data_IF_328042867642
#
_entry.id   IF_328042867642
#
_cell.length_a   1.000
_cell.length_b   1.000
_cell.length_c   1.000
_cell.angle_alpha   90.00
_cell.angle_beta   90.00
_cell.angle_gamma   90.00
#
_symmetry.space_group_name_H-M   'P 1'
#
loop_
_entity.id
_entity.type
_entity.pdbx_description
1 polymer ?
#
# COMPACT_ATOMS: atom_id res chain seq x y z
N UNK A 1 1.83 -12.56 9.33
CA UNK A 1 2.09 -12.88 7.81
C UNK A 1 4.09 -13.65 8.03
N UNK A 2 4.17 -14.40 7.18
CA UNK A 2 5.36 -14.91 7.36
C UNK A 2 6.95 -13.96 7.48
N UNK A 3 6.87 -12.99 6.63
CA UNK A 3 7.41 -12.24 6.46
C UNK A 3 7.08 -10.45 7.64
N UNK A 4 6.10 -10.73 8.36
CA UNK A 4 6.03 -9.47 8.64
C UNK A 4 5.26 -10.18 10.23
N UNK A 5 5.92 -9.37 11.20
CA UNK A 5 5.16 -9.85 12.86
C UNK A 5 3.48 -9.27 12.81
N UNK A 6 3.46 -8.40 11.73
CA UNK A 6 1.92 -8.02 11.73
C UNK A 6 0.56 -9.15 11.39
N UNK A 7 -0.25 -9.42 12.31
CA UNK A 7 -1.51 -10.11 12.59
C UNK A 7 -2.48 -9.44 11.96
N UNK A 8 -3.22 -9.85 11.22
CA UNK A 8 -4.63 -9.11 10.26
C UNK A 8 -5.62 -10.01 10.27
N UNK A 9 -6.86 -9.57 10.69
CA UNK A 9 -8.17 -10.15 10.75
C UNK A 9 -9.21 -8.76 9.73
N UNK A 10 -9.53 -9.97 9.23
CA UNK A 10 -10.28 -9.16 8.46
C UNK A 10 -11.14 -10.04 6.93
N UNK A 11 -11.97 -9.31 6.19
CA UNK A 11 -12.52 -9.76 4.72
C UNK A 11 -11.40 -10.14 3.84
N UNK A 12 -11.03 -11.37 3.03
CA UNK A 12 -9.33 -11.59 2.76
C UNK A 12 -10.01 -10.96 0.94
N UNK A 13 -10.54 -9.78 0.70
CA UNK A 13 -11.19 -9.19 -0.42
C UNK A 13 -10.12 -7.89 -0.19
N UNK A 14 -9.44 -7.47 -1.20
CA UNK A 14 -8.99 -6.37 -1.72
C UNK A 14 -8.97 -5.59 -2.79
N UNK A 15 -9.67 -4.37 -3.04
CA UNK A 15 -9.91 -3.70 -3.80
C UNK A 15 -8.17 -3.05 -4.68
N UNK A 16 -8.47 -3.34 -6.36
CA UNK A 16 -7.28 -3.19 -7.46
C UNK A 16 -6.93 -1.92 -7.16
N UNK A 17 -5.66 -1.33 -7.12
CA UNK A 17 -4.90 -0.57 -6.98
C UNK A 17 -4.89 0.37 -8.59
N UNK A 18 -5.87 0.24 -9.23
CA UNK A 18 -6.56 1.16 -10.22
C UNK A 18 -6.76 2.51 -10.08
N UNK A 19 -6.64 3.76 -10.51
CA UNK A 19 -7.48 4.79 -10.01
C UNK A 19 -8.73 5.05 -10.12
N UNK A 20 -9.84 4.31 -10.67
CA UNK A 20 -11.12 4.04 -10.93
C UNK A 20 -11.51 2.89 -9.66
N UNK A 21 -10.62 2.21 -9.31
CA UNK A 21 -11.22 1.46 -8.53
C UNK A 21 -10.45 1.57 -6.40
N UNK A 22 -9.13 1.84 -6.37
CA UNK A 22 -8.31 1.70 -5.32
C UNK A 22 -8.37 3.00 -4.71
N UNK A 23 -9.99 4.16 -5.02
CA UNK A 23 -9.34 5.14 -4.30
C UNK A 23 -9.64 5.51 -2.81
N UNK A 24 -9.73 6.65 -2.26
CA UNK A 24 -9.61 7.13 -0.96
C UNK A 24 -11.10 7.07 -0.65
N UNK A 25 -12.15 6.73 -1.51
CA UNK A 25 -13.53 6.90 -0.88
C UNK A 25 -14.09 5.51 -1.18
N UNK A 26 -13.54 4.88 -1.92
CA UNK A 26 -13.32 2.92 -1.67
C UNK A 26 -12.85 2.24 -0.68
N UNK A 27 -11.90 3.08 0.06
CA UNK A 27 -11.31 2.79 1.50
C UNK A 27 -12.20 3.01 2.43
N UNK A 28 -12.65 4.08 2.71
CA UNK A 28 -13.63 5.11 3.51
C UNK A 28 -14.97 3.95 3.88
N UNK A 29 -15.01 2.95 2.41
CA UNK A 29 -16.32 2.36 2.56
C UNK A 29 -15.69 0.88 2.78
N UNK A 30 -15.38 0.25 2.39
CA UNK A 30 -14.70 -0.96 1.92
C UNK A 30 -13.88 -1.55 3.64
N UNK A 31 -13.17 -0.39 4.44
CA UNK A 31 -12.65 -0.55 5.57
C UNK A 31 -13.16 -1.15 6.41
N UNK A 32 -14.59 -0.03 6.43
CA UNK A 32 -15.36 -0.49 7.65
C UNK A 32 -16.23 -1.82 7.39
N UNK A 33 -16.03 -2.69 6.39
CA UNK A 33 -16.42 -4.54 6.44
C UNK A 33 -15.11 -5.33 6.82
N UNK A 34 -13.64 -4.60 6.86
CA UNK A 34 -12.73 -4.89 7.17
C UNK A 34 -11.99 -5.66 5.91
N UNK A 35 -12.32 -5.26 4.64
CA UNK A 35 -11.83 -5.53 3.61
C UNK A 35 -10.96 -4.39 3.46
N UNK A 36 -9.88 -4.74 2.55
CA UNK A 36 -8.58 -4.23 2.01
C UNK A 36 -8.42 -3.28 1.12
N UNK A 37 -8.14 -2.23 0.69
CA UNK A 37 -7.92 -1.59 -0.57
C UNK A 37 -6.62 -1.40 -0.85
N UNK A 38 -6.32 -1.43 -1.76
CA UNK A 38 -4.71 -1.25 -2.84
C UNK A 38 -4.99 0.07 -3.15
N UNK A 39 -4.68 1.28 -2.72
CA UNK A 39 -4.82 2.75 -2.93
C UNK A 39 -3.63 3.11 -3.94
N UNK A 40 -4.89 3.35 -5.43
CA UNK A 40 -3.41 3.47 -6.55
C UNK A 40 -2.20 4.73 -6.23
N UNK A 41 -1.42 4.76 -7.23
CA UNK A 41 -0.56 5.20 -6.59
C UNK A 41 -0.41 6.75 -7.33
N UNK A 42 -1.68 7.36 -7.94
CA UNK A 42 -1.15 8.58 -8.64
C UNK A 42 -2.14 9.76 -7.54
N UNK A 43 -1.81 9.44 -6.14
CA UNK A 43 -2.74 10.64 -5.44
C UNK A 43 -0.96 11.39 -4.89
N UNK A 44 -1.38 12.63 -4.75
CA UNK A 44 -0.25 13.57 -4.66
C UNK A 44 0.10 13.38 -3.26
N UNK A 45 1.29 14.18 -2.26
CA UNK A 45 1.27 13.95 -0.56
C UNK A 45 0.67 15.04 -0.47
N UNK A 46 -0.34 16.34 -0.99
CA UNK A 46 -1.32 17.31 -0.38
C UNK A 46 -2.20 16.23 -0.01
N UNK A 47 -2.83 15.75 -1.33
CA UNK A 47 -3.75 14.70 -0.77
C UNK A 47 -3.84 13.83 0.23
N UNK A 48 -2.70 13.31 0.08
CA UNK A 48 -2.49 11.73 1.00
C UNK A 48 -2.39 12.65 2.39
N UNK A 49 -2.02 13.74 3.06
CA UNK A 49 -2.11 14.45 4.06
C UNK A 49 -3.59 14.81 4.67
N UNK A 50 -3.96 15.26 3.53
CA UNK A 50 -5.22 15.85 3.62
C UNK A 50 -6.37 14.72 4.10
N UNK A 51 -6.59 13.84 3.27
CA UNK A 51 -6.84 12.51 3.60
C UNK A 51 -6.87 11.75 5.25
N UNK A 52 -5.13 11.28 5.13
CA UNK A 52 -4.66 10.86 6.30
C UNK A 52 -5.20 11.72 7.71
N UNK A 53 -5.32 12.99 7.70
CA UNK A 53 -6.24 14.16 8.54
C UNK A 53 -7.68 13.92 8.89
N UNK A 54 -8.53 13.05 7.82
CA UNK A 54 -9.52 13.17 8.09
C UNK A 54 -9.88 11.49 8.94
N UNK A 55 -9.15 11.06 8.19
CA UNK A 55 -9.63 9.18 8.61
C UNK A 55 -9.16 8.60 9.27
N UNK A 56 -9.42 7.80 10.44
CA UNK A 56 -8.91 7.07 11.42
C UNK A 56 -7.96 5.57 10.96
N UNK A 57 -7.77 5.16 12.36
CA UNK A 57 -6.91 3.91 12.36
C UNK A 57 -7.88 2.68 11.65
N UNK A 58 -8.86 2.58 11.58
CA UNK A 58 -9.94 1.78 11.43
C UNK A 58 -10.56 1.44 9.75
N UNK A 59 -9.39 3.14 8.70
CA UNK A 59 -9.44 3.03 7.41
C UNK A 59 -7.84 2.52 6.93
N UNK A 60 -6.89 3.11 7.90
CA UNK A 60 -5.49 2.78 7.43
C UNK A 60 -5.13 2.18 7.81
N UNK A 61 -5.37 1.05 8.84
CA UNK A 61 -5.04 -0.47 9.05
C UNK A 61 -5.33 -1.31 8.25
N UNK A 62 -6.04 -1.04 7.00
CA UNK A 62 -6.85 -1.92 6.02
C UNK A 62 -5.97 -1.34 4.73
N UNK A 63 -5.82 -0.55 4.07
CA UNK A 63 -5.30 0.37 3.24
C UNK A 63 -3.47 -0.25 3.22
N UNK A 64 -3.22 -0.38 1.28
CA UNK A 64 -2.02 -1.06 0.95
C UNK A 64 -1.59 0.64 -0.03
N UNK A 65 -0.69 1.07 0.46
CA UNK A 65 0.02 2.29 -0.19
C UNK A 65 0.67 1.37 -1.54
N UNK A 66 0.22 1.62 -2.63
CA UNK A 66 1.10 1.03 -4.15
C UNK A 66 2.22 1.88 -4.45
N UNK A 67 2.92 1.11 -5.02
CA UNK A 67 4.26 1.48 -5.92
C UNK A 67 4.34 0.92 -7.19
N UNK A 68 5.70 1.36 -7.72
CA UNK A 68 6.49 0.55 -8.89
C UNK A 68 7.53 0.56 -8.36
N UNK A 69 8.56 0.17 -9.49
CA UNK A 69 9.73 -0.34 -9.15
C UNK A 69 10.98 1.18 -9.26
N UNK A 70 10.31 2.29 -10.31
CA UNK A 70 11.23 2.89 -10.54
C UNK A 70 11.40 4.13 -9.71
N UNK A 71 12.75 4.84 -9.50
CA UNK A 71 13.10 5.90 -8.18
C UNK A 71 12.29 6.74 -7.79
N UNK A 72 11.51 7.44 -8.86
CA UNK A 72 10.12 8.14 -8.20
C UNK A 72 9.28 8.10 -7.25
N UNK A 73 8.86 6.48 -7.94
CA UNK A 73 8.18 5.83 -7.37
C UNK A 73 8.14 5.70 -5.74
N UNK A 74 9.47 4.71 -5.57
CA UNK A 74 9.97 4.50 -4.33
C UNK A 74 10.29 5.18 -3.25
N UNK A 75 10.81 6.68 -4.23
CA UNK A 75 10.51 8.12 -3.09
C UNK A 75 9.63 8.41 -2.11
N UNK A 76 8.24 8.53 -3.65
CA UNK A 76 6.88 8.81 -3.21
C UNK A 76 6.52 7.81 -2.37
N UNK A 77 6.76 6.40 -2.87
CA UNK A 77 5.91 5.43 -1.29
C UNK A 77 6.82 5.98 -0.18
N UNK A 78 7.74 6.09 0.04
CA UNK A 78 8.56 6.50 1.51
C UNK A 78 8.09 8.14 2.51
N UNK A 79 7.40 8.54 1.22
CA UNK A 79 7.24 10.00 1.69
C UNK A 79 5.29 9.30 2.12
N UNK A 80 4.69 9.10 1.52
CA UNK A 80 3.45 8.47 1.85
C UNK A 80 3.36 7.24 2.72
N UNK A 81 4.10 6.83 2.96
CA UNK A 81 4.29 5.48 4.13
C UNK A 81 4.64 6.61 5.83
N UNK A 82 5.28 7.56 5.24
CA UNK A 82 5.66 8.24 6.63
C UNK A 82 4.59 9.18 6.74
N UNK A 83 3.56 9.36 5.90
CA UNK A 83 2.38 10.14 6.23
C UNK A 83 1.10 9.41 6.95
N UNK A 84 0.75 8.32 6.00
CA UNK A 84 -0.11 7.46 6.31
C UNK A 84 0.18 6.10 7.62
N UNK A 85 1.44 5.96 7.74
CA UNK A 85 1.61 4.63 8.42
C UNK A 85 0.46 3.69 8.62
N UNK A 86 0.43 3.47 6.89
CA UNK A 86 -0.21 2.56 6.62
C UNK A 86 0.65 0.61 6.81
N UNK A 87 -0.13 -0.34 6.74
CA UNK A 87 0.42 -1.60 7.13
C UNK A 87 0.90 -2.75 5.76
N UNK A 88 0.32 -2.03 5.02
CA UNK A 88 0.55 -2.92 3.66
C UNK A 88 1.27 -2.04 2.76
N UNK A 89 2.18 -2.54 1.79
CA UNK A 89 2.54 -1.61 0.86
C UNK A 89 2.23 -3.24 -0.54
N UNK A 90 1.94 -2.17 -1.62
CA UNK A 90 1.76 -2.80 -2.73
C UNK A 90 2.86 -2.86 -4.19
N UNK A 91 3.64 -3.49 -4.11
CA UNK A 91 4.78 -3.37 -5.15
C UNK A 91 4.29 -3.96 -6.40
N UNK A 92 3.50 -3.28 -7.32
CA UNK A 92 2.97 -3.53 -8.59
C UNK A 92 3.96 -3.52 -9.45
N UNK A 93 4.13 -4.34 -10.59
CA UNK A 93 4.43 -4.51 -12.10
C UNK A 93 3.98 -4.84 -13.13
N UNK A 94 4.08 -4.74 -14.34
CA UNK A 94 3.78 -5.63 -15.19
C UNK A 94 4.22 -7.46 -15.50
N UNK A 95 5.43 -6.80 -14.96
CA UNK A 95 6.15 -8.16 -15.05
C UNK A 95 7.22 -8.43 -13.92
N UNK A 96 7.24 -9.00 -13.09
CA UNK A 96 7.36 -9.60 -11.82
C UNK A 96 8.95 -10.33 -11.24
N UNK A 97 8.66 -11.01 -13.28
CA UNK A 97 10.13 -12.43 -13.11
C UNK A 97 11.59 -11.12 -13.58
N UNK A 98 11.06 -9.90 -13.42
CA UNK A 98 12.28 -9.09 -13.85
C UNK A 98 13.11 -8.85 -12.50
N UNK A 99 14.61 -9.33 -12.71
CA UNK A 99 15.44 -9.00 -11.23
C UNK A 99 15.51 -7.51 -10.81
N UNK A 100 15.43 -6.83 -11.38
CA UNK A 100 15.06 -5.50 -10.87
C UNK A 100 13.70 -4.86 -9.78
N UNK A 101 13.17 -6.05 -10.03
CA UNK A 101 11.69 -6.41 -9.28
C UNK A 101 12.14 -7.00 -8.23
N UNK A 102 13.14 -8.09 -7.71
CA UNK A 102 13.39 -9.00 -6.73
C UNK A 102 14.29 -8.05 -6.09
N UNK A 103 15.00 -7.09 -6.98
CA UNK A 103 16.33 -6.26 -5.75
C UNK A 103 14.95 -5.26 -5.09
N UNK A 104 14.04 -4.71 -5.79
CA UNK A 104 13.15 -3.90 -5.05
C UNK A 104 12.15 -4.27 -4.08
N UNK A 105 12.04 -5.78 -3.91
CA UNK A 105 11.42 -6.74 -2.86
C UNK A 105 12.21 -7.02 -1.97
N UNK A 106 13.81 -7.32 -2.18
CA UNK A 106 14.25 -7.02 -1.17
C UNK A 106 14.76 -5.59 -0.43
N UNK A 107 14.92 -4.64 -1.22
CA UNK A 107 15.02 -3.68 -0.74
C UNK A 107 13.79 -3.11 0.46
N UNK A 108 12.75 -2.86 -0.19
CA UNK A 108 11.70 -3.06 0.39
C UNK A 108 11.61 -3.72 2.16
N UNK A 109 11.86 -4.90 2.03
CA UNK A 109 11.84 -5.52 2.70
C UNK A 109 12.51 -5.30 3.88
N UNK A 110 14.29 -4.97 3.52
CA UNK A 110 15.09 -4.47 4.64
C UNK A 110 14.61 -2.84 5.25
N UNK A 111 13.71 -2.08 4.70
CA UNK A 111 13.30 -0.83 4.88
C UNK A 111 12.35 -0.41 5.56
N UNK A 112 10.97 -1.68 5.61
CA UNK A 112 9.66 -2.06 6.15
C UNK A 112 9.81 -3.25 7.10
N UNK A 113 10.84 -3.18 7.92
CA UNK A 113 10.72 -4.93 8.60
C UNK A 113 9.08 -5.05 8.92
N UNK A 114 8.38 -4.29 9.19
CA UNK A 114 7.11 -4.35 10.26
C UNK A 114 6.23 -4.30 9.42
N UNK A 115 6.37 -3.92 7.84
CA UNK A 115 5.43 -3.51 7.14
C UNK A 115 4.47 -5.46 6.19
N UNK A 116 3.54 -5.41 5.97
CA UNK A 116 3.43 -6.53 5.00
C UNK A 116 3.63 -6.18 3.38
N UNK A 117 3.75 -7.07 2.33
CA UNK A 117 4.75 -6.41 1.42
C UNK A 117 3.91 -7.56 0.60
N UNK A 118 2.68 -6.69 -0.46
CA UNK A 118 2.27 -7.99 -1.52
C UNK A 118 2.93 -7.37 -2.97
N UNK A 119 3.15 -8.19 -3.38
CA UNK A 119 4.51 -7.88 -5.08
C UNK A 119 4.14 -9.01 -5.79
N UNK A 120 3.78 -8.57 -6.78
CA UNK A 120 3.68 -9.01 -8.24
C UNK A 120 3.30 -8.30 -9.39
N UNK A 121 3.39 -8.62 -10.70
CA UNK A 121 2.69 -9.37 -11.12
C UNK A 121 3.65 -10.54 -11.71
#
# INVERSE_FOLDING_TARGET
>A
FMHSPLKWSGIPVVAANMDTVGTFKMAEVLCKSKCLVAIHKHYTLVEWKEWCARVGRDVLDNIAVSTGILKDDLIKLKSVMEISKANFICLDVANGYAEAFVEAVKTLRAEYPDKVIMAGN
#
